data_IF_300929933260
#
_entry.id   IF_300929933260
#
_cell.length_a   1.000
_cell.length_b   1.000
_cell.length_c   1.000
_cell.angle_alpha   90.00
_cell.angle_beta   90.00
_cell.angle_gamma   90.00
#
_symmetry.space_group_name_H-M   'P 1'
#
loop_
_entity.id
_entity.type
_entity.pdbx_description
1 polymer ?
#
# COMPACT_ATOMS: atom_id res chain seq x y z
N UNK A 1 -3.97 35.84 29.44
CA UNK A 1 -4.32 34.74 28.37
C UNK A 1 -4.62 32.94 28.93
N UNK A 2 -5.15 32.88 29.64
CA UNK A 2 -5.46 31.39 29.37
C UNK A 2 -5.44 30.39 28.54
N UNK A 3 -4.61 29.58 27.95
CA UNK A 3 -4.81 29.01 27.34
C UNK A 3 -5.40 27.70 27.66
N UNK A 4 -6.57 27.38 26.66
CA UNK A 4 -8.04 26.06 27.42
C UNK A 4 -7.17 24.92 26.80
N UNK A 5 -6.98 24.01 27.83
CA UNK A 5 -5.97 22.53 27.69
C UNK A 5 -6.67 21.66 26.93
N UNK A 6 -5.65 20.87 26.24
CA UNK A 6 -6.58 19.92 25.17
C UNK A 6 -7.81 19.14 25.85
N UNK A 7 -7.56 18.47 26.72
CA UNK A 7 -8.23 17.89 27.78
C UNK A 7 -9.83 18.47 27.69
N UNK A 8 -9.76 19.63 27.94
CA UNK A 8 -11.25 20.51 27.90
C UNK A 8 -12.14 20.51 26.58
N UNK A 9 -10.48 20.97 25.64
CA UNK A 9 -11.40 20.58 24.17
C UNK A 9 -12.25 19.49 23.40
N UNK A 10 -11.46 18.38 24.12
CA UNK A 10 -11.94 17.05 23.80
C UNK A 10 -13.50 16.63 24.46
N UNK A 11 -13.55 17.06 25.69
CA UNK A 11 -14.77 16.86 26.23
C UNK A 11 -16.22 17.77 25.68
N UNK A 12 -15.58 19.03 25.29
CA UNK A 12 -16.43 19.85 25.01
C UNK A 12 -16.97 19.39 23.59
N UNK A 13 -16.03 18.56 22.86
CA UNK A 13 -16.83 18.36 21.12
C UNK A 13 -17.40 16.46 21.74
N UNK A 14 -17.46 16.37 22.65
CA UNK A 14 -17.95 15.09 23.01
C UNK A 14 -19.36 15.07 23.15
N UNK A 15 -19.08 16.27 24.44
CA UNK A 15 -21.17 16.61 24.92
C UNK A 15 -22.05 17.36 23.56
N UNK A 16 -20.88 18.28 22.32
CA UNK A 16 -21.84 17.91 20.71
C UNK A 16 -22.15 17.67 20.73
N UNK A 17 -21.56 15.95 20.18
CA UNK A 17 -21.98 15.22 19.70
C UNK A 17 -23.02 14.31 20.13
N UNK A 18 -23.36 14.63 22.16
CA UNK A 18 -24.30 13.55 22.04
C UNK A 18 -25.81 14.62 21.84
N UNK A 19 -25.50 15.63 22.18
CA UNK A 19 -26.74 16.38 21.68
C UNK A 19 -27.03 16.87 20.46
N UNK A 20 -26.63 16.14 19.49
CA UNK A 20 -26.51 16.07 18.14
C UNK A 20 -27.57 14.97 18.05
N UNK A 21 -27.43 13.82 18.91
CA UNK A 21 -28.57 12.61 18.43
C UNK A 21 -29.76 12.64 18.95
N UNK A 22 -29.99 13.70 20.20
CA UNK A 22 -30.93 13.72 20.75
C UNK A 22 -32.30 14.92 20.18
N UNK A 23 -31.73 16.05 19.21
CA UNK A 23 -32.18 16.81 18.05
C UNK A 23 -33.31 15.66 17.05
N UNK A 24 -32.76 14.47 16.50
CA UNK A 24 -33.01 13.84 15.30
C UNK A 24 -34.05 12.68 16.03
N UNK A 25 -34.60 12.73 17.08
CA UNK A 25 -36.13 11.93 17.73
C UNK A 25 -37.22 12.76 17.77
N UNK A 26 -38.16 12.74 16.63
CA UNK A 26 -39.17 13.11 16.29
C UNK A 26 -39.97 12.51 14.91
N UNK A 27 -40.74 11.33 14.94
CA UNK A 27 -42.13 10.65 13.86
C UNK A 27 -40.76 10.30 12.76
N UNK A 28 -41.21 8.88 12.09
CA UNK A 28 -42.98 8.67 12.50
C UNK A 28 -42.88 7.04 12.40
N UNK A 29 -43.34 6.12 12.95
CA UNK A 29 -43.89 4.83 12.75
C UNK A 29 -44.84 4.83 11.68
N UNK A 30 -44.89 3.60 11.07
CA UNK A 30 -46.53 2.41 10.53
C UNK A 30 -45.55 1.45 9.71
N UNK A 31 -46.29 0.41 9.59
CA UNK A 31 -46.63 -0.83 9.22
C UNK A 31 -47.37 -1.15 8.32
N UNK A 32 -47.61 -2.39 7.46
CA UNK A 32 -47.56 -2.60 5.90
C UNK A 32 -49.00 -2.87 5.32
N UNK A 33 -49.53 -2.65 4.19
CA UNK A 33 -50.89 -3.04 3.45
C UNK A 33 -50.86 -2.95 2.22
N UNK A 34 -50.90 -3.95 1.37
CA UNK A 34 -51.78 -4.09 0.43
C UNK A 34 -51.90 -4.01 -0.96
N UNK A 35 -51.17 -4.60 -2.25
CA UNK A 35 -51.53 -4.50 -3.83
C UNK A 35 -52.82 -3.36 -4.39
N UNK A 36 -52.83 -3.21 -5.35
CA UNK A 36 -52.01 -3.74 -6.87
C UNK A 36 -51.49 -2.56 -7.58
N UNK A 37 -50.82 -3.31 -8.54
CA UNK A 37 -50.33 -2.43 -9.65
C UNK A 37 -50.99 -3.37 -11.08
N UNK A 38 -51.22 -2.95 -11.97
CA UNK A 38 -52.10 -2.64 -13.21
C UNK A 38 -50.93 -2.96 -14.20
N UNK A 39 -50.18 -3.51 -15.10
CA UNK A 39 -49.80 -4.05 -16.36
C UNK A 39 -49.97 -2.92 -17.16
N UNK A 40 -48.89 -2.61 -18.16
CA UNK A 40 -48.20 -3.74 -19.27
C UNK A 40 -46.64 -4.13 -19.47
N UNK A 41 -45.98 -5.22 -18.98
CA UNK A 41 -46.01 -6.34 -20.41
C UNK A 41 -45.61 -5.40 -21.93
N UNK A 42 -44.43 -5.56 -21.75
CA UNK A 42 -44.01 -6.15 -23.65
C UNK A 42 -42.33 -6.58 -23.05
N UNK A 43 -41.91 -7.88 -22.86
CA UNK A 43 -41.01 -8.39 -23.25
C UNK A 43 -41.10 -8.75 -25.20
N UNK A 44 -39.62 -8.77 -25.59
CA UNK A 44 -39.27 -10.45 -25.74
C UNK A 44 -37.71 -10.50 -25.72
N UNK A 45 -38.25 -11.86 -25.36
CA UNK A 45 -37.17 -12.85 -25.13
C UNK A 45 -35.95 -13.29 -26.60
N UNK A 46 -34.47 -13.78 -25.91
CA UNK A 46 -33.68 -14.80 -26.76
C UNK A 46 -32.81 -14.33 -28.10
N UNK A 47 -31.82 -14.67 -27.71
CA UNK A 47 -30.68 -15.39 -28.79
C UNK A 47 -29.75 -14.35 -29.89
N UNK A 48 -28.52 -14.74 -29.40
CA UNK A 48 -27.41 -15.64 -29.93
C UNK A 48 -26.97 -14.30 -30.97
N UNK A 49 -25.60 -13.83 -31.34
CA UNK A 49 -25.18 -14.22 -32.51
C UNK A 49 -24.13 -12.67 -32.43
N UNK A 50 -22.90 -12.59 -33.05
CA UNK A 50 -21.96 -12.27 -33.21
C UNK A 50 -22.55 -10.66 -34.35
N UNK A 51 -22.17 -9.86 -34.31
CA UNK A 51 -20.95 -8.80 -35.44
C UNK A 51 -20.95 -7.64 -35.55
N UNK A 52 -19.79 -7.36 -35.51
CA UNK A 52 -19.51 -5.92 -36.07
C UNK A 52 -20.31 -4.49 -37.05
N UNK A 53 -20.49 -3.58 -36.35
CA UNK A 53 -20.53 -2.52 -37.26
C UNK A 53 -21.84 -1.28 -36.37
N UNK A 54 -20.79 -0.17 -37.07
CA UNK A 54 -21.65 1.03 -36.38
C UNK A 54 -22.96 1.27 -37.19
N UNK A 55 -23.87 2.11 -36.74
CA UNK A 55 -25.05 2.54 -36.96
C UNK A 55 -25.74 3.03 -35.99
N UNK A 56 -25.60 4.36 -35.34
CA UNK A 56 -26.86 5.36 -35.39
C UNK A 56 -27.24 5.79 -33.79
N UNK A 57 -26.07 5.85 -32.73
CA UNK A 57 -26.37 6.68 -31.49
C UNK A 57 -26.48 8.18 -31.66
N UNK A 58 -27.48 8.37 -31.06
CA UNK A 58 -27.76 10.04 -31.12
C UNK A 58 -26.82 10.81 -30.26
N UNK A 59 -26.19 11.86 -30.78
CA UNK A 59 -25.35 12.62 -30.31
C UNK A 59 -25.10 13.02 -28.90
N UNK A 60 -26.24 12.87 -28.14
CA UNK A 60 -26.44 12.93 -26.81
C UNK A 60 -26.37 11.71 -25.84
N UNK A 61 -26.70 10.88 -26.77
CA UNK A 61 -26.53 9.25 -26.52
C UNK A 61 -24.60 8.59 -26.29
N UNK A 62 -23.91 9.43 -26.64
CA UNK A 62 -22.47 9.31 -27.16
C UNK A 62 -22.26 10.10 -26.15
N UNK A 63 -22.70 11.40 -25.76
CA UNK A 63 -22.36 11.71 -24.92
C UNK A 63 -22.56 11.20 -23.23
N UNK A 64 -23.92 11.19 -22.96
CA UNK A 64 -24.14 11.04 -21.88
C UNK A 64 -23.49 9.00 -21.44
N UNK A 65 -23.32 8.51 -22.50
CA UNK A 65 -22.44 7.62 -22.12
C UNK A 65 -20.83 7.65 -22.02
N UNK A 66 -20.34 8.83 -22.42
CA UNK A 66 -19.03 9.47 -22.15
C UNK A 66 -19.09 9.86 -20.58
N UNK A 67 -19.82 10.93 -20.75
CA UNK A 67 -19.62 11.76 -19.41
C UNK A 67 -20.24 10.44 -18.13
N UNK A 68 -20.66 9.69 -18.40
CA UNK A 68 -21.38 9.04 -17.12
C UNK A 68 -20.51 7.42 -17.19
N UNK A 69 -19.58 7.29 -17.71
CA UNK A 69 -18.70 6.24 -17.71
C UNK A 69 -17.85 6.04 -16.87
N UNK A 70 -17.91 4.92 -15.89
CA UNK A 70 -16.81 4.56 -14.54
C UNK A 70 -15.92 5.04 -15.16
N UNK A 71 -14.66 6.00 -14.69
CA UNK A 71 -13.63 6.24 -14.56
C UNK A 71 -12.42 5.59 -15.25
N UNK A 72 -12.43 4.34 -15.43
CA UNK A 72 -11.59 3.08 -15.80
C UNK A 72 -12.03 3.43 -17.61
N UNK A 73 -13.10 3.55 -17.73
CA UNK A 73 -13.65 3.10 -19.67
C UNK A 73 -12.91 4.00 -20.67
N UNK A 74 -12.33 5.57 -20.06
CA UNK A 74 -11.80 6.11 -21.48
C UNK A 74 -10.26 5.27 -21.74
N UNK A 75 -10.49 4.32 -22.81
CA UNK A 75 -9.82 4.07 -23.55
C UNK A 75 -8.41 4.75 -24.58
N UNK A 76 -7.77 4.15 -22.92
CA UNK A 76 -6.09 4.69 -23.66
C UNK A 76 -6.39 3.79 -25.05
N UNK A 77 -5.81 4.66 -26.31
CA UNK A 77 -5.14 3.72 -27.37
C UNK A 77 -4.33 3.19 -27.02
N UNK A 78 -4.71 1.82 -26.60
CA UNK A 78 -3.67 1.09 -26.50
C UNK A 78 -2.61 0.51 -27.46
N UNK A 79 -1.49 1.43 -27.44
CA UNK A 79 -0.05 0.76 -28.72
C UNK A 79 0.04 -0.58 -28.03
N UNK A 80 0.10 -1.67 -29.25
CA UNK A 80 -0.09 -2.60 -28.43
C UNK A 80 1.38 -3.31 -27.90
N UNK A 81 0.80 -3.56 -26.88
CA UNK A 81 1.83 -3.48 -25.76
C UNK A 81 2.50 -4.64 -26.09
N UNK A 82 4.02 -4.81 -26.76
CA UNK A 82 4.87 -5.71 -27.22
C UNK A 82 5.13 -6.34 -25.66
N UNK A 83 4.81 -7.61 -25.42
CA UNK A 83 4.37 -8.34 -24.21
C UNK A 83 5.91 -8.28 -23.34
N UNK A 84 6.16 -6.91 -22.56
CA UNK A 84 7.45 -7.47 -22.23
C UNK A 84 7.58 -8.61 -21.39
N UNK A 85 8.46 -9.58 -22.12
CA UNK A 85 8.99 -11.04 -21.23
C UNK A 85 8.59 -10.44 -19.70
N UNK A 86 7.35 -11.09 -18.93
CA UNK A 86 7.92 -10.39 -17.17
C UNK A 86 9.05 -11.10 -16.48
N UNK A 87 9.70 -9.71 -16.50
CA UNK A 87 11.13 -9.80 -16.23
C UNK A 87 10.46 -9.82 -14.44
N UNK A 88 11.00 -11.25 -13.58
CA UNK A 88 10.55 -11.22 -12.42
C UNK A 88 11.55 -9.90 -11.98
N UNK A 89 10.88 -8.96 -11.61
CA UNK A 89 11.44 -8.48 -10.46
C UNK A 89 11.29 -8.37 -9.16
N UNK A 90 12.08 -8.14 -7.96
CA UNK A 90 11.99 -8.13 -6.34
C UNK A 90 12.05 -6.47 -5.62
N UNK A 91 11.01 -6.21 -5.42
CA UNK A 91 10.87 -4.31 -5.45
C UNK A 91 10.76 -4.36 -3.29
N UNK A 92 11.45 -3.88 -2.94
CA UNK A 92 11.67 -4.04 -1.43
C UNK A 92 11.48 -2.69 -0.79
N UNK A 93 10.88 -1.98 -0.03
CA UNK A 93 11.62 -0.57 0.85
C UNK A 93 12.51 -1.36 2.12
N UNK A 94 13.99 -0.98 2.21
CA UNK A 94 14.66 -0.62 3.09
C UNK A 94 14.90 0.72 3.96
N UNK A 95 14.97 0.33 5.43
CA UNK A 95 15.88 1.70 5.85
C UNK A 95 16.54 1.60 6.65
N UNK A 96 17.49 2.26 6.27
CA UNK A 96 18.81 2.20 6.84
C UNK A 96 19.12 2.90 8.26
N UNK A 97 19.69 2.09 9.15
CA UNK A 97 19.31 2.87 10.80
C UNK A 97 20.71 3.54 10.78
N UNK A 98 20.30 4.59 11.87
CA UNK A 98 21.86 5.41 11.91
C UNK A 98 23.10 4.77 12.99
N UNK A 99 22.14 3.55 13.90
CA UNK A 99 22.84 3.52 14.96
C UNK A 99 22.51 1.55 14.95
N UNK A 100 23.63 0.77 15.34
CA UNK A 100 23.60 -0.63 15.75
C UNK A 100 22.52 -1.26 16.81
N UNK A 101 22.66 -0.22 17.26
CA UNK A 101 21.93 -0.96 18.76
C UNK A 101 20.51 -0.66 19.29
N UNK A 102 20.22 -0.16 17.77
CA UNK A 102 18.39 0.45 17.70
C UNK A 102 17.72 -1.12 17.43
N UNK A 103 17.18 -1.75 18.33
CA UNK A 103 16.07 -2.82 18.83
C UNK A 103 14.47 -2.31 18.74
N UNK A 104 13.95 -0.72 18.42
CA UNK A 104 12.89 0.02 18.26
C UNK A 104 12.74 0.06 16.73
N UNK A 105 11.39 -0.14 16.17
CA UNK A 105 11.33 0.36 14.86
C UNK A 105 11.02 1.99 15.06
N UNK A 106 11.74 3.08 14.36
CA UNK A 106 11.88 4.27 13.83
C UNK A 106 10.37 4.60 13.51
N UNK A 107 10.26 5.94 14.43
CA UNK A 107 9.35 6.29 14.22
C UNK A 107 9.32 7.36 12.77
N UNK A 108 8.05 7.65 12.01
CA UNK A 108 7.66 8.28 10.97
C UNK A 108 9.10 9.54 11.15
N UNK A 109 8.80 10.31 12.20
CA UNK A 109 9.74 11.20 11.96
C UNK A 109 11.28 11.20 12.56
N UNK A 110 11.60 10.09 13.03
CA UNK A 110 12.80 9.44 13.14
C UNK A 110 13.30 8.71 11.59
N UNK A 111 12.93 8.21 10.87
CA UNK A 111 12.64 7.89 9.49
C UNK A 111 13.25 9.60 8.45
N UNK A 112 12.01 10.06 8.39
CA UNK A 112 12.19 11.04 8.20
C UNK A 112 13.68 11.76 8.38
N UNK A 113 13.99 12.10 9.60
CA UNK A 113 15.73 12.46 10.06
C UNK A 113 16.60 11.79 9.32
N UNK A 114 16.79 10.59 9.73
CA UNK A 114 17.08 9.49 9.13
C UNK A 114 17.48 9.66 7.08
N UNK A 115 16.33 9.64 6.79
CA UNK A 115 16.36 10.15 5.22
C UNK A 115 17.12 11.60 4.89
N UNK A 116 17.18 12.33 5.38
CA UNK A 116 17.47 13.35 5.53
C UNK A 116 19.27 13.86 5.83
N UNK A 117 19.85 12.56 6.38
CA UNK A 117 21.09 12.14 6.70
C UNK A 117 21.44 11.48 5.32
N UNK A 118 20.62 11.29 4.19
CA UNK A 118 21.41 10.19 3.68
C UNK A 118 20.89 8.47 3.95
N UNK A 119 20.53 8.13 4.94
CA UNK A 119 19.89 7.25 5.35
C UNK A 119 18.62 6.74 5.59
N UNK A 120 17.73 5.42 6.08
CA UNK A 120 16.29 5.66 6.11
C UNK A 120 15.60 5.03 5.11
N UNK A 121 14.55 5.33 5.03
CA UNK A 121 13.76 4.27 3.94
C UNK A 121 13.89 5.06 2.16
N UNK A 122 14.63 3.77 1.68
CA UNK A 122 15.00 3.24 0.30
C UNK A 122 14.02 2.16 -0.30
N UNK A 123 13.39 2.77 -1.59
CA UNK A 123 12.85 2.00 -2.62
C UNK A 123 14.16 1.09 -3.27
N UNK A 124 13.99 0.03 -2.98
CA UNK A 124 15.08 -0.94 -3.94
C UNK A 124 14.67 -1.96 -4.93
N UNK A 125 14.64 -1.82 -6.35
CA UNK A 125 14.41 -2.64 -7.17
C UNK A 125 15.31 -3.48 -8.34
N UNK A 126 15.35 -4.75 -7.65
CA UNK A 126 15.78 -5.82 -7.69
C UNK A 126 15.52 -6.71 -9.14
N UNK A 127 16.55 -6.26 -10.28
CA UNK A 127 15.75 -6.90 -11.47
C UNK A 127 16.56 -8.42 -11.67
N UNK A 128 15.45 -9.63 -12.27
CA UNK A 128 16.11 -10.84 -12.48
C UNK A 128 15.98 -11.08 -11.04
N UNK A 129 16.86 -12.02 -11.40
CA UNK A 129 17.14 -13.56 -10.17
C UNK A 129 18.29 -13.47 -9.22
N UNK A 130 18.68 -12.66 -8.79
CA UNK A 130 19.68 -11.92 -7.34
C UNK A 130 20.08 -13.30 -6.53
N UNK A 131 20.33 -14.64 -7.53
CA UNK A 131 20.63 -15.43 -6.52
C UNK A 131 21.74 -15.62 -5.78
N UNK A 132 22.89 -14.43 -6.26
CA UNK A 132 23.91 -14.45 -5.83
C UNK A 132 23.95 -13.29 -4.70
N UNK A 133 24.22 -13.82 -3.67
CA UNK A 133 24.56 -13.29 -2.92
C UNK A 133 25.36 -11.69 -2.42
N UNK A 134 26.82 -11.81 -3.58
CA UNK A 134 27.95 -10.93 -3.95
C UNK A 134 26.92 -9.66 -4.53
N UNK A 135 26.15 -9.82 -5.80
CA UNK A 135 25.62 -8.87 -6.26
C UNK A 135 24.25 -7.89 -5.22
N UNK A 136 23.73 -8.82 -4.59
CA UNK A 136 22.70 -8.48 -3.48
C UNK A 136 23.19 -7.57 -2.34
N UNK A 137 24.31 -7.81 -1.97
CA UNK A 137 25.42 -6.85 -1.03
C UNK A 137 25.83 -5.92 -1.53
N UNK A 138 26.17 -5.84 -2.90
CA UNK A 138 26.98 -5.03 -3.80
C UNK A 138 25.81 -3.77 -4.11
N UNK A 139 24.60 -3.68 -4.29
CA UNK A 139 23.57 -3.29 -4.91
C UNK A 139 22.96 -2.50 -3.58
N UNK A 140 22.84 -3.19 -2.20
CA UNK A 140 22.73 -2.74 -0.97
C UNK A 140 23.74 -1.90 -0.71
N UNK A 141 24.28 -2.20 -0.86
CA UNK A 141 26.06 -1.47 -0.41
C UNK A 141 25.87 0.12 -1.98
N UNK A 142 25.55 0.02 -2.72
CA UNK A 142 25.57 1.00 -3.70
C UNK A 142 24.07 2.00 -3.06
N UNK A 143 23.10 1.35 -2.70
CA UNK A 143 22.07 2.41 -2.21
C UNK A 143 22.09 2.67 -0.93
N UNK A 144 23.09 2.28 -0.41
CA UNK A 144 23.77 2.84 0.96
C UNK A 144 25.07 3.07 1.21
N UNK A 145 25.65 4.39 0.64
CA UNK A 145 26.98 4.17 0.34
C UNK A 145 28.07 4.39 2.04
N UNK A 146 27.03 4.57 3.25
CA UNK A 146 27.58 4.90 4.72
C UNK A 146 27.67 3.26 5.34
N UNK A 147 27.23 2.60 4.44
CA UNK A 147 27.33 1.18 5.20
C UNK A 147 29.11 0.67 5.20
N UNK A 148 29.27 0.99 3.94
CA UNK A 148 30.80 0.48 3.63
C UNK A 148 31.87 1.10 4.51
N UNK A 149 31.58 2.35 4.85
CA UNK A 149 32.28 3.05 5.60
C UNK A 149 32.28 2.21 6.94
N UNK A 150 31.57 1.84 7.22
CA UNK A 150 30.55 1.25 8.58
C UNK A 150 30.82 -0.50 8.96
N UNK A 151 32.07 -1.22 7.71
CA UNK A 151 32.06 -2.25 8.24
C UNK A 151 31.41 -3.44 7.66
N UNK A 152 30.11 -2.83 6.90
CA UNK A 152 28.45 -3.77 6.29
C UNK A 152 27.41 -3.58 7.26
N UNK A 153 26.86 -4.24 6.91
CA UNK A 153 25.29 -4.70 7.51
C UNK A 153 24.44 -5.83 7.72
N UNK A 154 23.49 -5.77 8.86
CA UNK A 154 23.23 -6.36 9.27
C UNK A 154 21.14 -6.18 8.63
N UNK A 155 20.43 -7.02 8.01
CA UNK A 155 18.93 -7.27 7.85
C UNK A 155 18.46 -7.62 9.13
N UNK A 156 17.14 -6.52 9.47
CA UNK A 156 16.42 -6.84 10.52
C UNK A 156 15.17 -6.80 10.00
N UNK A 157 14.16 -7.52 10.62
CA UNK A 157 12.92 -7.09 10.57
C UNK A 157 11.94 -6.63 11.30
N UNK A 158 10.79 -6.09 11.07
CA UNK A 158 10.11 -6.48 12.25
C UNK A 158 9.31 -7.56 12.74
N UNK A 159 9.26 -7.73 13.79
CA UNK A 159 8.22 -8.67 14.71
C UNK A 159 7.78 -8.21 15.68
N UNK A 160 6.94 -8.92 16.12
CA UNK A 160 5.72 -8.90 17.27
C UNK A 160 4.55 -8.11 16.83
N UNK A 161 3.80 -7.61 17.81
CA UNK A 161 2.22 -7.30 17.50
C UNK A 161 2.24 -5.82 17.15
N UNK A 162 1.28 -5.11 16.76
CA UNK A 162 1.03 -3.85 16.47
C UNK A 162 1.03 -3.31 17.86
N UNK A 163 1.12 -3.11 18.95
CA UNK A 163 1.30 -3.02 20.08
C UNK A 163 2.78 -3.10 20.50
N UNK A 164 3.26 -3.83 20.46
CA UNK A 164 5.08 -4.40 20.22
C UNK A 164 5.86 -4.81 19.60
N UNK A 165 5.65 -3.50 18.65
CA UNK A 165 6.64 -4.00 16.86
C UNK A 165 8.53 -3.53 17.38
N UNK A 166 9.41 -4.70 17.69
CA UNK A 166 10.64 -4.40 17.75
C UNK A 166 11.27 -5.24 16.00
N UNK A 167 12.49 -4.53 16.13
CA UNK A 167 13.49 -5.30 15.42
C UNK A 167 14.47 -6.72 15.69
N UNK A 168 13.71 -7.62 14.82
CA UNK A 168 14.39 -8.75 14.97
C UNK A 168 15.48 -8.82 13.87
N UNK A 169 16.54 -9.41 13.59
CA UNK A 169 17.75 -10.25 13.10
C UNK A 169 16.84 -11.33 12.31
N UNK A 170 17.38 -11.13 10.89
CA UNK A 170 17.03 -12.08 10.17
C UNK A 170 18.39 -12.90 9.81
N UNK A 171 19.25 -14.36 10.12
CA UNK A 171 20.08 -14.62 9.78
C UNK A 171 20.87 -14.70 9.01
N UNK A 172 21.60 -14.44 8.76
CA UNK A 172 22.87 -14.70 7.73
C UNK A 172 22.98 -16.30 7.08
N UNK A 173 22.76 -16.29 6.22
CA UNK A 173 22.35 -17.74 5.87
C UNK A 173 23.89 -18.25 5.65
N UNK A 174 24.36 -18.93 5.45
CA UNK A 174 25.64 -19.64 4.83
C UNK A 174 26.43 -19.33 3.78
N UNK A 175 25.73 -18.96 2.84
CA UNK A 175 25.89 -18.44 1.10
C UNK A 175 25.57 -17.12 1.35
N UNK A 176 25.27 -16.29 2.77
CA UNK A 176 25.06 -14.69 2.41
C UNK A 176 23.23 -14.29 2.11
N UNK A 177 22.82 -13.25 2.09
CA UNK A 177 21.55 -12.94 1.48
C UNK A 177 21.69 -12.74 0.25
N UNK A 178 20.08 -13.34 -0.33
CA UNK A 178 19.98 -13.38 -1.81
C UNK A 178 18.75 -12.86 -1.92
N UNK A 179 18.15 -12.86 -2.76
CA UNK A 179 16.63 -12.42 -3.00
C UNK A 179 15.59 -13.29 -2.73
N UNK A 180 16.30 -14.59 -3.29
CA UNK A 180 15.25 -15.79 -2.97
C UNK A 180 15.27 -16.23 -1.46
N UNK A 181 16.05 -15.98 -1.08
CA UNK A 181 16.06 -16.32 0.49
C UNK A 181 15.38 -15.03 0.69
N UNK A 182 14.87 -13.60 0.90
CA UNK A 182 14.00 -12.58 1.23
C UNK A 182 13.10 -12.72 1.14
N UNK A 183 12.92 -13.43 -0.04
CA UNK A 183 10.94 -14.44 -0.75
C UNK A 183 10.59 -15.23 0.33
N UNK A 184 11.63 -16.15 0.87
CA UNK A 184 11.44 -16.98 1.64
C UNK A 184 10.18 -16.79 2.91
N UNK A 185 8.66 -17.32 2.82
CA UNK A 185 7.30 -17.19 3.38
C UNK A 185 7.94 -16.99 5.05
N UNK A 186 8.98 -17.96 5.14
CA UNK A 186 8.97 -18.17 6.69
C UNK A 186 10.02 -16.97 7.49
N UNK A 187 10.50 -16.17 6.68
CA UNK A 187 11.27 -14.82 7.45
C UNK A 187 10.11 -13.48 7.39
N UNK A 188 8.84 -14.09 6.76
CA UNK A 188 7.78 -13.21 6.99
C UNK A 188 8.27 -11.91 6.41
N UNK A 189 8.97 -11.24 5.46
CA UNK A 189 9.85 -10.28 4.60
C UNK A 189 9.04 -10.21 3.64
N UNK A 190 8.01 -10.20 3.81
CA UNK A 190 6.71 -9.75 2.74
C UNK A 190 6.57 -8.28 2.28
N UNK A 191 6.03 -7.99 1.07
CA UNK A 191 6.15 -6.72 0.38
C UNK A 191 6.19 -5.56 0.99
N UNK A 192 4.96 -5.62 2.24
CA UNK A 192 4.76 -4.35 2.93
C UNK A 192 5.61 -4.38 4.32
N UNK A 193 6.42 -5.08 5.34
CA UNK A 193 7.33 -5.30 5.94
C UNK A 193 8.22 -4.50 5.69
N UNK A 194 8.92 -3.26 6.60
CA UNK A 194 10.51 -2.88 6.69
C UNK A 194 11.10 -3.73 6.84
N UNK A 195 12.35 -4.08 6.08
CA UNK A 195 13.71 -4.51 6.38
C UNK A 195 14.89 -3.54 6.69
N UNK A 196 15.26 -3.80 8.19
CA UNK A 196 16.07 -2.60 8.15
C UNK A 196 17.68 -3.15 8.42
N UNK A 197 18.18 -2.07 7.88
CA UNK A 197 19.58 -2.03 7.61
C UNK A 197 20.60 -1.50 8.66
N UNK A 198 21.37 -2.48 9.35
CA UNK A 198 22.36 -1.55 10.84
C UNK A 198 23.84 -1.97 10.20
N UNK A 199 24.33 -1.16 10.70
CA UNK A 199 26.39 -0.90 10.30
C UNK A 199 26.36 -2.00 11.39
N UNK A 200 27.35 -2.95 10.99
CA UNK A 200 28.00 -4.19 11.59
C UNK A 200 29.30 -3.58 11.58
N UNK A 201 30.00 -3.26 12.95
CA UNK A 201 31.08 -2.49 13.37
C UNK A 201 31.79 -3.76 13.50
N UNK A 202 33.20 -3.89 12.41
CA UNK A 202 34.29 -5.33 12.22
C UNK A 202 35.13 -4.96 13.87
#
# INVERSE_FOLDING_TARGET
>A
MAGRRVSELLREAADRLEQMEHSNSSGSSITPSTTPITTPSATPSTSSGSTRGALGTHPVDAEVTRLFAAYNSQSRTRRPARNPRSVHTYTHTFCCLGRKDTSTVPSRVGKDQLLRSGLGDRRLVFQGNHDSSSEFMEFILASYPKLRDAGGFELLKISGTTRNRHLSLIPCPNQGYTVTYLKDPVLLVNHSIFTFARCKEI
#
